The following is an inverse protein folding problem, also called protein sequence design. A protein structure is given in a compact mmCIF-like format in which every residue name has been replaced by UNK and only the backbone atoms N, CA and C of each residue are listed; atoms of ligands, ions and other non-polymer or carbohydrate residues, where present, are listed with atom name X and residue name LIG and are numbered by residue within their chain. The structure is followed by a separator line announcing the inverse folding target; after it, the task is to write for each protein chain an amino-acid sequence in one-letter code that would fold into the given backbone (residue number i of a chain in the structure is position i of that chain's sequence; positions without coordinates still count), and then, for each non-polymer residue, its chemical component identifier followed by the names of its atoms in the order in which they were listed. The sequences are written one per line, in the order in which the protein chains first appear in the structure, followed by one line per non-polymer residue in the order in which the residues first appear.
data_IF_065485322272
#
_entry.id   IF_065485322272
#
_cell.length_a   1.000
_cell.length_b   1.000
_cell.length_c   1.000
_cell.angle_alpha   90.00
_cell.angle_beta   90.00
_cell.angle_gamma   90.00
#
_symmetry.space_group_name_H-M   'P 1'
#
loop_
_entity.id
_entity.type
_entity.pdbx_description
1 polymer ?
#
# COMPACT_ATOMS: atom_id res chain seq x y z
N UNK A 1 -53.02 -51.33 16.81
CA UNK A 1 -53.70 -51.65 15.49
C UNK A 1 -52.96 -50.78 14.51
N UNK A 2 -51.75 -51.50 14.18
CA UNK A 2 -50.83 -51.40 12.63
C UNK A 2 -52.15 -51.31 11.34
N UNK A 3 -52.29 -50.26 10.97
CA UNK A 3 -52.69 -50.70 9.13
C UNK A 3 -52.36 -50.02 8.42
N UNK A 4 -50.92 -49.60 7.45
CA UNK A 4 -50.92 -49.59 6.12
C UNK A 4 -51.07 -48.31 5.51
N UNK A 5 -49.64 -48.55 4.81
CA UNK A 5 -48.85 -47.40 3.86
C UNK A 5 -49.37 -47.13 2.53
N UNK A 6 -49.47 -46.38 1.24
CA UNK A 6 -48.43 -46.03 0.32
C UNK A 6 -47.54 -45.32 0.32
N UNK A 7 -46.19 -44.94 0.68
CA UNK A 7 -44.97 -45.25 -0.87
C UNK A 7 -45.41 -44.70 -1.90
N UNK A 8 -44.88 -43.59 -1.44
CA UNK A 8 -44.17 -42.33 -2.96
C UNK A 8 -42.96 -42.15 -2.53
N UNK A 9 -42.06 -43.06 -3.42
CA UNK A 9 -40.20 -43.18 -3.03
C UNK A 9 -39.76 -42.13 -4.19
N UNK A 10 -39.40 -41.01 -3.33
CA UNK A 10 -38.76 -40.17 -4.63
C UNK A 10 -37.26 -40.51 -4.36
N UNK A 11 -36.78 -40.60 -5.54
CA UNK A 11 -35.67 -40.94 -6.18
C UNK A 11 -34.42 -39.74 -5.45
N UNK A 12 -32.95 -40.71 -5.03
CA UNK A 12 -32.03 -40.07 -4.07
C UNK A 12 -31.32 -39.03 -4.81
N UNK A 13 -31.55 -37.81 -3.65
CA UNK A 13 -30.67 -36.88 -3.54
C UNK A 13 -29.37 -37.54 -3.25
N UNK A 14 -28.44 -37.78 -4.53
CA UNK A 14 -27.18 -37.88 -4.18
C UNK A 14 -26.14 -36.86 -3.16
N UNK A 15 -25.41 -37.65 -2.67
CA UNK A 15 -24.41 -37.21 -1.46
C UNK A 15 -23.94 -36.75 -2.44
N UNK A 16 -23.78 -35.50 -2.07
CA UNK A 16 -22.70 -34.90 -3.05
C UNK A 16 -21.44 -35.06 -2.27
N UNK A 17 -20.45 -35.11 -3.11
CA UNK A 17 -18.75 -35.36 -2.60
C UNK A 17 -18.37 -34.33 -1.32
N UNK A 18 -18.22 -35.09 -0.50
CA UNK A 18 -17.59 -34.14 0.66
C UNK A 18 -16.80 -33.11 -0.04
N UNK A 19 -16.93 -31.79 0.51
CA UNK A 19 -16.54 -30.90 0.89
C UNK A 19 -17.24 -30.07 2.46
N UNK A 20 -15.76 -30.38 3.54
CA UNK A 20 -16.04 -29.97 4.70
C UNK A 20 -15.62 -28.38 4.49
N UNK A 21 -16.51 -27.48 4.68
CA UNK A 21 -16.15 -26.38 5.38
C UNK A 21 -14.80 -26.22 5.98
N UNK A 22 -13.59 -25.83 5.24
CA UNK A 22 -12.82 -25.43 5.39
C UNK A 22 -12.25 -24.28 6.96
N UNK A 23 -12.52 -25.10 8.13
CA UNK A 23 -12.29 -24.33 9.47
C UNK A 23 -10.90 -23.94 9.45
N UNK A 24 -10.68 -22.82 8.54
CA UNK A 24 -9.04 -22.06 9.30
C UNK A 24 -9.28 -21.87 10.58
N UNK A 25 -8.26 -22.96 11.38
CA UNK A 25 -8.43 -22.69 12.66
C UNK A 25 -7.31 -21.26 12.59
N UNK A 26 -7.52 -20.22 12.47
CA UNK A 26 -6.88 -19.43 13.24
C UNK A 26 -6.02 -19.82 14.48
N UNK A 27 -4.76 -19.97 14.72
CA UNK A 27 -4.19 -20.26 16.02
C UNK A 27 -4.52 -18.95 16.53
N UNK A 28 -4.94 -18.60 17.30
CA UNK A 28 -4.69 -17.44 18.20
C UNK A 28 -4.74 -18.05 19.80
N UNK A 29 -3.90 -17.92 20.71
CA UNK A 29 -4.15 -17.71 22.10
C UNK A 29 -5.47 -17.70 22.46
N UNK A 30 -6.20 -18.06 23.37
CA UNK A 30 -7.43 -18.40 24.14
C UNK A 30 -7.65 -16.64 24.77
N UNK A 31 -6.73 -15.53 24.53
CA UNK A 31 -6.93 -14.34 24.94
C UNK A 31 -6.67 -13.43 23.86
N UNK A 32 -7.28 -14.51 22.49
CA UNK A 32 -7.24 -13.09 21.58
C UNK A 32 -6.25 -12.71 20.81
N UNK A 33 -4.45 -13.11 21.69
CA UNK A 33 -3.55 -12.73 21.01
C UNK A 33 -2.63 -13.24 20.02
N UNK A 34 -1.87 -13.16 18.96
CA UNK A 34 -1.57 -14.26 17.77
C UNK A 34 -0.10 -14.93 18.72
N UNK A 35 -0.28 -15.79 17.96
CA UNK A 35 0.82 -16.76 18.97
C UNK A 35 2.10 -16.41 18.39
N UNK A 36 2.57 -15.68 17.22
CA UNK A 36 3.96 -15.17 17.14
C UNK A 36 3.92 -13.50 16.90
N UNK A 37 4.72 -13.21 17.22
CA UNK A 37 5.29 -11.76 17.27
C UNK A 37 5.36 -11.04 16.03
N UNK A 38 5.49 -11.76 14.40
CA UNK A 38 5.09 -11.25 13.57
C UNK A 38 4.04 -10.85 13.02
N UNK A 39 2.98 -12.09 13.24
CA UNK A 39 1.52 -11.65 13.15
C UNK A 39 0.83 -10.57 14.16
N UNK A 40 1.68 -10.26 15.58
CA UNK A 40 1.45 -9.50 16.50
C UNK A 40 1.56 -7.95 15.52
N UNK A 41 2.56 -7.72 15.08
CA UNK A 41 3.62 -6.43 14.42
C UNK A 41 2.41 -6.46 13.20
N UNK A 42 2.39 -7.27 12.32
CA UNK A 42 1.49 -6.91 11.41
C UNK A 42 -0.18 -6.65 11.48
N UNK A 43 -0.33 -6.67 12.74
CA UNK A 43 -2.05 -6.52 13.02
C UNK A 43 -1.82 -5.26 13.91
N UNK A 44 -0.56 -4.91 14.51
CA UNK A 44 -0.37 -3.72 14.85
C UNK A 44 -0.33 -2.39 14.03
N UNK A 45 0.20 -2.63 12.90
CA UNK A 45 0.61 -1.64 11.52
C UNK A 45 -0.56 -1.26 10.82
N UNK A 46 -1.50 -2.90 11.10
CA UNK A 46 -2.95 -2.72 9.98
C UNK A 46 -3.83 -1.85 11.33
N UNK A 47 -3.77 -1.94 12.27
CA UNK A 47 -4.63 -0.98 13.41
C UNK A 47 -3.87 0.67 13.22
N UNK A 48 -3.00 0.91 13.05
CA UNK A 48 -2.68 2.00 12.79
C UNK A 48 -2.78 2.57 11.54
N UNK A 49 -2.85 2.01 10.57
CA UNK A 49 -3.17 2.13 9.11
C UNK A 49 -4.50 2.70 9.09
N UNK A 50 -5.68 1.85 9.70
CA UNK A 50 -7.00 1.93 10.13
C UNK A 50 -7.24 3.63 10.61
N UNK A 51 -6.51 3.41 11.68
CA UNK A 51 -6.68 4.76 12.60
C UNK A 51 -6.18 5.95 11.76
N UNK A 52 -5.25 6.14 10.69
CA UNK A 52 -4.66 7.59 9.73
C UNK A 52 -6.28 7.72 9.16
N UNK A 53 -6.58 6.67 8.45
CA UNK A 53 -8.00 6.83 7.59
C UNK A 53 -9.01 6.73 7.97
N UNK A 54 -9.27 6.61 9.09
CA UNK A 54 -10.36 7.35 10.13
C UNK A 54 -10.03 8.68 10.24
N UNK A 55 -8.96 9.54 10.75
CA UNK A 55 -8.92 10.90 11.00
C UNK A 55 -8.98 11.20 9.79
N UNK A 56 -8.93 10.84 8.61
CA UNK A 56 -9.00 11.83 7.22
C UNK A 56 -10.38 11.58 6.95
N UNK A 57 -10.94 10.86 7.17
CA UNK A 57 -13.11 10.54 7.31
C UNK A 57 -13.06 11.51 8.11
N UNK A 58 -12.97 11.75 8.95
CA UNK A 58 -13.23 12.45 10.26
C UNK A 58 -13.56 13.88 10.15
N UNK A 59 -12.28 14.15 9.13
CA UNK A 59 -12.11 16.32 8.81
C UNK A 59 -13.00 16.01 7.91
N UNK A 60 -13.57 15.32 6.98
CA UNK A 60 -14.38 15.24 5.95
C UNK A 60 -15.71 15.53 6.25
N UNK A 61 -16.14 14.40 7.42
CA UNK A 61 -17.31 14.90 7.56
C UNK A 61 -18.10 16.23 8.04
N UNK A 62 -18.32 16.62 7.20
CA UNK A 62 -19.33 18.02 7.05
C UNK A 62 -20.42 17.68 7.16
N UNK A 63 -21.21 17.60 8.59
CA UNK A 63 -22.34 17.05 9.00
C UNK A 63 -23.38 17.87 8.17
N UNK A 64 -24.55 17.00 7.26
CA UNK A 64 -24.71 17.69 6.03
C UNK A 64 -26.09 18.34 6.86
N UNK A 65 -26.18 18.10 8.34
CA UNK A 65 -27.51 18.66 9.31
C UNK A 65 -26.99 19.86 9.36
N UNK A 66 -25.72 20.07 9.44
CA UNK A 66 -24.88 21.53 10.08
C UNK A 66 -24.50 22.43 8.88
N UNK A 67 -24.94 22.53 7.58
CA UNK A 67 -24.76 22.42 6.06
C UNK A 67 -26.29 23.24 5.96
N UNK A 68 -27.29 22.03 6.00
CA UNK A 68 -28.57 22.47 6.20
C UNK A 68 -29.03 23.68 7.11
N UNK A 69 -28.77 23.36 8.15
CA UNK A 69 -29.03 24.98 9.38
C UNK A 69 -28.33 26.26 9.11
N UNK A 70 -26.95 25.90 8.60
CA UNK A 70 -26.23 27.02 8.30
C UNK A 70 -27.10 28.00 6.65
N UNK A 71 -27.40 27.10 5.78
CA UNK A 71 -27.68 27.25 4.77
C UNK A 71 -29.52 28.03 5.19
N UNK A 72 -30.24 27.39 5.89
CA UNK A 72 -31.53 27.94 6.62
C UNK A 72 -31.46 29.46 7.50
N UNK A 73 -30.36 29.56 8.38
CA UNK A 73 -30.37 30.45 9.07
C UNK A 73 -29.69 31.80 8.40
N UNK A 74 -28.92 31.48 7.51
CA UNK A 74 -28.07 32.28 6.59
C UNK A 74 -29.03 32.92 5.33
N UNK A 75 -29.88 32.36 4.69
CA UNK A 75 -31.08 33.00 3.95
C UNK A 75 -32.31 33.37 5.23
N UNK A 76 -32.76 32.70 6.14
CA UNK A 76 -34.38 32.88 6.71
C UNK A 76 -34.07 33.42 7.63
N UNK A 77 -32.44 33.58 8.44
CA UNK A 77 -32.20 34.36 9.20
C UNK A 77 -32.23 33.58 11.04
N UNK A 78 -31.63 33.61 11.77
CA UNK A 78 -31.70 32.56 13.44
C UNK A 78 -33.82 32.47 13.58
N UNK A 79 -33.59 31.42 13.63
CA UNK A 79 -35.22 30.86 14.44
C UNK A 79 -35.56 31.66 15.85
N UNK A 80 -36.36 32.49 15.25
CA UNK A 80 -36.57 33.57 16.56
C UNK A 80 -38.05 33.03 16.96
N UNK A 81 -38.28 32.06 17.82
CA UNK A 81 -39.50 31.43 18.43
C UNK A 81 -40.43 32.41 18.74
N UNK A 82 -41.59 32.87 18.08
CA UNK A 82 -42.28 33.47 18.29
C UNK A 82 -42.96 34.56 17.63
N UNK A 83 -42.81 34.28 15.88
CA UNK A 83 -43.76 34.82 15.17
C UNK A 83 -44.75 34.35 14.72
N UNK A 84 -46.59 34.67 15.08
CA UNK A 84 -47.81 34.35 15.19
C UNK A 84 -47.39 34.30 13.50
N UNK A 85 -47.97 33.81 12.67
CA UNK A 85 -48.25 33.33 11.56
C UNK A 85 -49.81 34.65 11.79
N UNK A 86 -49.62 35.77 11.06
CA UNK A 86 -50.74 36.47 11.12
C UNK A 86 -51.54 36.21 10.06
N UNK A 87 -52.40 35.75 9.86
CA UNK A 87 -53.06 35.89 8.44
C UNK A 87 -53.34 36.60 7.30
N UNK A 88 -53.20 35.71 5.91
CA UNK A 88 -53.42 36.89 5.56
C UNK A 88 -52.15 38.26 4.80
N UNK A 89 -51.02 37.75 4.34
CA UNK A 89 -50.27 38.25 3.32
C UNK A 89 -48.91 37.87 2.92
N UNK A 90 -48.91 36.59 2.26
CA UNK A 90 -47.51 36.47 1.95
C UNK A 90 -46.87 37.84 1.12
N UNK A 91 -46.09 37.24 1.36
CA UNK A 91 -44.76 38.29 0.53
C UNK A 91 -45.23 39.19 -1.24
N UNK A 92 -46.08 40.08 -1.61
CA UNK A 92 -46.56 40.54 -3.16
C UNK A 92 -45.54 40.13 -3.79
N UNK A 93 -45.35 39.35 -4.96
CA UNK A 93 -44.05 39.41 -5.44
C UNK A 93 -44.23 40.51 -6.39
N UNK A 94 -44.20 41.43 -6.32
CA UNK A 94 -44.30 42.99 -7.35
C UNK A 94 -43.33 43.70 -7.08
N UNK A 95 -42.37 43.76 -6.01
CA UNK A 95 -41.15 44.98 -6.31
C UNK A 95 -39.90 45.04 -4.79
N UNK A 96 -39.54 43.71 -5.95
CA UNK A 96 -37.74 43.43 -5.49
C UNK A 96 -37.09 42.49 -6.35
N UNK A 97 -38.22 42.31 -7.39
CA UNK A 97 -37.19 42.07 -9.07
C UNK A 97 -36.66 43.21 -9.85
N UNK A 98 -35.86 44.52 -9.45
CA UNK A 98 -35.80 45.48 -10.61
C UNK A 98 -34.04 45.93 -10.26
N UNK A 99 -33.87 45.94 -9.52
CA UNK A 99 -32.38 46.29 -8.97
C UNK A 99 -31.01 45.45 -8.59
N UNK A 100 -30.28 44.92 -9.46
CA UNK A 100 -28.82 44.12 -9.61
C UNK A 100 -28.31 43.17 -9.99
N UNK A 101 -29.02 42.58 -11.08
CA UNK A 101 -28.73 41.43 -11.61
C UNK A 101 -27.84 42.08 -13.20
N UNK A 102 -27.24 42.89 -13.21
CA UNK A 102 -26.38 43.21 -14.59
C UNK A 102 -24.69 43.61 -14.04
N UNK A 103 -24.32 42.23 -13.11
CA UNK A 103 -23.26 42.29 -13.18
C UNK A 103 -22.68 41.01 -12.60
N UNK A 104 -23.00 39.88 -13.66
CA UNK A 104 -22.83 38.19 -13.63
C UNK A 104 -23.25 37.74 -14.60
N UNK A 105 -22.88 38.01 -16.04
CA UNK A 105 -23.10 37.62 -17.10
C UNK A 105 -21.63 36.99 -17.65
N UNK A 106 -20.82 36.13 -17.41
CA UNK A 106 -19.26 35.96 -17.93
C UNK A 106 -19.65 35.66 -19.41
N UNK A 107 -19.41 36.55 -20.36
CA UNK A 107 -19.49 36.31 -21.64
C UNK A 107 -19.30 35.17 -22.31
N UNK A 108 -19.66 34.21 -22.97
CA UNK A 108 -19.34 32.74 -23.29
C UNK A 108 -18.00 32.66 -23.48
N UNK A 109 -17.31 33.45 -24.29
CA UNK A 109 -15.77 32.96 -24.34
C UNK A 109 -15.02 33.35 -23.13
N UNK A 110 -15.12 33.91 -22.25
CA UNK A 110 -14.86 34.01 -20.66
C UNK A 110 -14.66 32.78 -20.06
N UNK A 111 -16.20 31.98 -19.99
CA UNK A 111 -15.96 30.69 -19.64
C UNK A 111 -15.02 29.63 -20.04
N UNK A 112 -15.65 29.86 -21.64
CA UNK A 112 -14.58 28.90 -22.88
C UNK A 112 -12.89 29.20 -22.36
N UNK A 113 -12.34 30.07 -22.02
CA UNK A 113 -11.21 30.83 -21.92
C UNK A 113 -10.78 30.29 -19.81
N UNK A 114 -11.45 29.86 -19.27
CA UNK A 114 -11.17 29.12 -17.83
C UNK A 114 -11.14 27.93 -18.02
N UNK A 115 -12.27 27.41 -18.81
CA UNK A 115 -12.22 26.20 -18.99
C UNK A 115 -10.73 25.32 -19.82
N UNK A 116 -10.40 26.10 -20.43
CA UNK A 116 -8.89 25.91 -21.27
C UNK A 116 -8.47 25.90 -20.43
N UNK A 117 -7.98 27.17 -19.68
CA UNK A 117 -6.91 27.40 -18.58
C UNK A 117 -6.58 25.97 -17.70
N UNK A 118 -8.11 25.61 -17.37
CA UNK A 118 -8.05 24.72 -16.09
C UNK A 118 -7.72 23.44 -17.25
N UNK A 119 -7.93 22.98 -17.92
CA UNK A 119 -7.88 21.47 -18.62
C UNK A 119 -6.18 21.87 -19.08
N UNK A 120 -5.36 23.09 -19.37
CA UNK A 120 -4.35 23.24 -19.35
C UNK A 120 -3.51 22.75 -17.99
N UNK A 121 -3.95 23.57 -16.55
CA UNK A 121 -3.99 23.13 -15.68
C UNK A 121 -3.69 21.71 -15.28
N UNK A 122 -4.73 21.09 -15.72
CA UNK A 122 -4.85 19.43 -15.49
C UNK A 122 -3.78 18.56 -16.00
N UNK A 123 -3.79 19.12 -17.34
CA UNK A 123 -2.20 18.48 -18.42
C UNK A 123 -1.31 19.10 -17.63
N UNK A 124 -0.58 19.77 -17.34
CA UNK A 124 0.16 20.04 -16.70
C UNK A 124 0.77 19.26 -15.16
N UNK A 125 -0.10 19.09 -14.41
CA UNK A 125 -0.19 18.54 -13.62
C UNK A 125 -0.19 16.48 -13.67
N UNK A 126 -0.94 16.69 -14.81
CA UNK A 126 -1.00 15.19 -15.37
C UNK A 126 0.71 14.74 -15.44
N UNK A 127 1.13 15.83 -16.75
CA UNK A 127 2.66 15.45 -17.08
C UNK A 127 3.22 15.64 -15.85
N UNK A 128 3.72 16.53 -14.61
CA UNK A 128 4.61 16.16 -13.94
C UNK A 128 4.63 15.05 -13.05
N UNK A 129 3.42 14.75 -12.73
CA UNK A 129 2.94 12.79 -11.71
C UNK A 129 3.66 12.42 -12.69
N UNK A 130 3.09 11.88 -13.84
CA UNK A 130 3.81 11.20 -14.75
C UNK A 130 5.55 11.05 -14.84
N UNK A 131 6.26 12.42 -14.55
CA UNK A 131 7.47 12.33 -14.65
C UNK A 131 7.93 11.44 -13.05
N UNK A 132 7.61 12.22 -12.60
CA UNK A 132 8.10 11.81 -10.97
C UNK A 132 7.74 10.04 -10.71
N UNK A 133 6.34 9.56 -11.26
CA UNK A 133 6.59 8.34 -11.54
C UNK A 133 7.43 7.59 -12.19
N UNK A 134 8.04 7.97 -13.52
CA UNK A 134 9.17 7.70 -15.05
C UNK A 134 10.69 7.90 -13.81
N UNK A 135 11.00 9.10 -12.88
CA UNK A 135 12.23 8.73 -12.25
C UNK A 135 12.06 8.03 -10.84
N UNK A 136 10.84 7.98 -10.19
CA UNK A 136 11.01 6.70 -9.25
C UNK A 136 11.33 5.03 -9.80
N UNK A 137 10.69 5.30 -11.17
CA UNK A 137 11.05 3.91 -11.60
C UNK A 137 12.17 3.40 -12.24
N UNK A 138 12.56 4.93 -12.67
CA UNK A 138 14.24 4.50 -12.98
C UNK A 138 15.44 5.06 -11.78
N UNK A 139 15.02 5.02 -10.82
CA UNK A 139 15.91 5.17 -9.81
C UNK A 139 15.80 3.76 -9.21
N UNK A 140 15.13 3.04 -8.81
CA UNK A 140 14.77 1.34 -8.79
C UNK A 140 15.14 0.65 -9.78
N UNK A 141 15.06 0.69 -10.80
CA UNK A 141 16.37 0.21 -12.06
C UNK A 141 17.42 -0.17 -11.66
N UNK A 142 17.97 1.49 -11.18
CA UNK A 142 19.53 1.72 -11.17
C UNK A 142 19.90 0.82 -10.24
N UNK A 143 19.23 1.09 -8.98
CA UNK A 143 19.43 -0.28 -7.58
C UNK A 143 19.52 -1.16 -7.95
N UNK A 144 18.75 -1.69 -8.96
CA UNK A 144 18.89 -2.88 -8.86
C UNK A 144 19.56 -3.55 -9.66
N UNK A 145 20.41 -2.96 -10.57
CA UNK A 145 21.49 -2.90 -11.69
C UNK A 145 23.17 -3.15 -10.44
N UNK A 146 22.53 -1.68 -9.49
CA UNK A 146 23.84 -1.66 -8.63
C UNK A 146 23.64 -3.42 -7.54
N UNK A 147 22.88 -3.76 -7.25
CA UNK A 147 23.07 -4.68 -6.35
C UNK A 147 23.47 -5.89 -7.51
N UNK A 148 22.85 -6.17 -8.68
CA UNK A 148 23.68 -6.83 -9.57
C UNK A 148 24.98 -6.97 -10.21
N UNK A 149 25.55 -5.63 -9.93
CA UNK A 149 26.75 -5.34 -10.29
C UNK A 149 27.60 -5.73 -9.48
N UNK A 150 26.97 -5.43 -8.06
CA UNK A 150 27.90 -5.74 -6.84
C UNK A 150 27.89 -7.11 -6.41
N UNK A 151 26.91 -8.04 -6.83
CA UNK A 151 26.76 -9.72 -6.39
C UNK A 151 27.58 -9.87 -7.34
N UNK A 152 27.90 -9.49 -8.90
CA UNK A 152 28.88 -9.80 -9.98
C UNK A 152 30.27 -9.55 -9.59
N UNK A 153 30.68 -8.57 -8.88
CA UNK A 153 31.79 -8.21 -8.02
C UNK A 153 32.23 -8.92 -6.76
N UNK A 154 31.60 -9.64 -5.69
CA UNK A 154 31.28 -9.88 -5.19
C UNK A 154 31.71 -11.79 -5.53
N UNK A 155 31.42 -12.60 -6.76
CA UNK A 155 31.63 -13.48 -7.10
C UNK A 155 32.62 -13.37 -7.66
N UNK A 156 33.68 -12.84 -8.61
CA UNK A 156 35.06 -12.04 -8.57
C UNK A 156 36.15 -12.21 -8.09
N UNK A 157 35.60 -11.35 -7.02
CA UNK A 157 36.54 -11.68 -5.78
C UNK A 157 36.82 -12.73 -5.04
N UNK A 158 35.78 -13.51 -4.89
CA UNK A 158 35.55 -14.65 -4.07
C UNK A 158 36.65 -15.93 -5.16
N UNK A 159 36.00 -15.88 -6.52
CA UNK A 159 36.96 -16.66 -7.75
C UNK A 159 38.65 -16.26 -7.41
N UNK A 160 39.05 -14.88 -7.44
CA UNK A 160 40.15 -14.78 -6.95
C UNK A 160 41.10 -15.05 -5.82
N UNK A 161 39.91 -14.94 -5.06
CA UNK A 161 40.15 -15.51 -3.60
C UNK A 161 40.58 -16.92 -3.61
N UNK A 162 40.04 -17.90 -4.20
CA UNK A 162 40.07 -19.13 -4.32
C UNK A 162 41.40 -19.80 -5.34
N UNK A 163 41.13 -18.87 -6.00
CA UNK A 163 42.44 -18.84 -7.05
C UNK A 163 43.85 -18.45 -6.18
N UNK A 164 43.90 -17.57 -5.75
CA UNK A 164 44.76 -17.22 -4.36
C UNK A 164 45.15 -18.49 -3.66
N UNK A 165 44.32 -18.94 -3.24
CA UNK A 165 44.24 -20.23 -1.76
C UNK A 165 44.88 -21.32 -2.55
N UNK A 166 44.62 -21.37 -3.54
CA UNK A 166 45.36 -22.46 -4.68
C UNK A 166 47.11 -22.35 -5.11
N UNK A 167 47.10 -21.08 -4.96
CA UNK A 167 48.66 -21.02 -5.44
C UNK A 167 49.34 -21.00 -4.44
N UNK A 168 48.76 -20.29 -3.44
CA UNK A 168 49.61 -20.42 -1.78
C UNK A 168 49.94 -21.64 -1.26
N UNK A 169 48.93 -22.94 -1.61
CA UNK A 169 49.12 -24.06 -1.29
C UNK A 169 50.02 -24.55 -1.93
N UNK A 170 50.25 -24.67 -3.20
CA UNK A 170 51.01 -24.71 -4.07
C UNK A 170 52.57 -24.60 -3.78
N UNK A 171 52.85 -22.83 -3.09
CA UNK A 171 54.03 -22.50 -2.58
C UNK A 171 54.06 -23.30 -1.08
N UNK A 172 53.91 -23.45 -0.31
CA UNK A 172 53.71 -24.00 0.93
C UNK A 172 54.44 -25.29 0.75
N UNK A 173 53.93 -26.43 -0.46
CA UNK A 173 54.13 -27.66 -0.80
C UNK A 173 55.69 -27.69 -1.56
N UNK A 174 55.91 -26.51 -1.92
CA UNK A 174 57.33 -26.60 -2.68
C UNK A 174 58.31 -26.32 -1.37
N UNK A 175 57.99 -25.11 -0.66
CA UNK A 175 58.82 -25.36 0.53
C UNK A 175 58.90 -26.62 1.64
N UNK A 176 58.07 -27.18 1.80
CA UNK A 176 58.19 -28.14 2.42
C UNK A 176 59.12 -29.34 1.54
N UNK A 177 59.02 -29.46 0.17
CA UNK A 177 60.04 -30.22 -0.59
C UNK A 177 61.78 -29.85 0.30
N UNK A 178 61.67 -28.82 -0.04
CA UNK A 178 63.53 -27.73 -0.16
C UNK A 178 63.72 -28.35 1.23
N UNK A 179 62.92 -28.50 2.11
CA UNK A 179 63.57 -28.40 3.66
C UNK A 179 63.45 -29.75 3.88
N UNK A 180 63.14 -30.59 3.78
CA UNK A 180 63.38 -32.34 3.38
C UNK A 180 64.43 -32.23 2.23
N UNK A 181 65.07 -32.15 1.39
CA UNK A 181 65.84 -31.99 0.90
C UNK A 181 67.34 -31.59 1.93
N UNK A 182 67.44 -30.28 2.46
CA UNK A 182 68.03 -29.64 3.72
C UNK A 182 68.59 -30.80 4.37
N UNK A 183 67.40 -31.90 4.45
CA UNK A 183 67.36 -32.66 6.66
C UNK A 183 68.33 -34.11 5.56
N UNK A 184 67.55 -34.30 4.71
CA UNK A 184 68.85 -35.34 3.87
C UNK A 184 69.96 -35.20 3.70
N UNK A 185 70.05 -33.68 2.91
CA UNK A 185 71.86 -33.13 2.61
C UNK A 185 72.42 -33.40 3.87
N UNK A 186 71.92 -32.43 5.16
CA UNK A 186 72.74 -32.85 6.37
C UNK A 186 73.47 -33.99 6.96
N UNK A 187 72.07 -34.95 6.68
CA UNK A 187 72.11 -36.53 6.90
C UNK A 187 73.68 -36.84 6.32
N UNK A 188 73.63 -37.06 4.73
CA UNK A 188 75.06 -37.60 4.13
C UNK A 188 76.44 -36.54 4.26
N UNK A 189 75.99 -35.09 5.16
CA UNK A 189 77.38 -35.07 5.60
C UNK A 189 77.74 -35.41 6.99
N UNK A 190 76.96 -36.06 7.84
CA UNK A 190 77.45 -36.38 8.80
C UNK A 190 78.21 -37.71 8.66
N UNK A 191 79.62 -37.78 9.50
CA UNK A 191 80.71 -38.85 8.86
C UNK A 191 80.09 -39.94 9.94
N UNK A 192 80.30 -41.18 8.82
CA UNK A 192 79.89 -42.31 9.92
C UNK A 192 80.66 -42.56 10.58
N UNK A 193 80.08 -42.76 12.13
CA UNK A 193 80.61 -43.45 13.26
C UNK A 193 81.28 -44.29 13.36
#
# INVERSE_FOLDING_TARGET
MDRDRPFFRHKGMKMDNGVRPNRQRSSSKKDGSPMTSEAGEIMEKLKEKAEYEAIVSTDSSVNLENIDNRIITEVLGPERYGRVRFQGSGVTQTQYFRSGSQQYMPSGSQAQAEVQRLRDQIAQMQASTVEQIAEVQRKYEELQQQLRAEAAAAVREAEAATMAVDQSKKYDELQLQLQQMMQMFQQSQKPPS
#
